data_IF_368505790686
#
_entry.id   IF_368505790686
#
_cell.length_a   1.000
_cell.length_b   1.000
_cell.length_c   1.000
_cell.angle_alpha   90.00
_cell.angle_beta   90.00
_cell.angle_gamma   90.00
#
_symmetry.space_group_name_H-M   'P 1'
#
loop_
_entity.id
_entity.type
_entity.pdbx_description
1 polymer ?
#
# COMPACT_ATOMS: atom_id res chain seq x y z
N UNK A 1 22.53 22.95 9.56
CA UNK A 1 22.68 22.89 8.54
C UNK A 1 21.75 21.16 8.33
N UNK A 2 20.79 20.81 8.44
CA UNK A 2 20.38 19.09 8.44
C UNK A 2 20.78 18.48 7.25
N UNK A 3 21.94 17.69 8.02
CA UNK A 3 22.51 16.16 6.91
C UNK A 3 22.01 15.81 6.41
N UNK A 4 21.04 15.33 5.60
CA UNK A 4 20.20 14.52 5.11
C UNK A 4 19.13 15.60 4.14
N UNK A 5 19.12 15.56 3.26
CA UNK A 5 18.63 16.45 2.25
C UNK A 5 16.72 15.30 1.96
N UNK A 6 16.34 15.14 2.75
CA UNK A 6 15.60 14.52 2.63
C UNK A 6 13.98 15.26 2.50
N UNK A 7 13.95 16.03 1.29
CA UNK A 7 12.50 17.56 0.86
C UNK A 7 11.81 16.85 1.73
N UNK A 8 10.89 16.07 2.05
CA UNK A 8 9.64 15.83 2.69
C UNK A 8 9.84 16.17 4.28
N UNK A 9 10.99 16.02 4.71
CA UNK A 9 10.84 16.79 6.04
C UNK A 9 10.95 18.27 5.87
N UNK A 10 11.73 18.91 4.81
CA UNK A 10 12.23 19.95 4.66
C UNK A 10 10.70 20.62 4.23
N UNK A 11 10.14 19.73 3.77
CA UNK A 11 8.78 20.58 3.61
C UNK A 11 7.57 20.44 4.80
N UNK A 12 7.95 19.85 5.29
CA UNK A 12 6.95 19.55 6.35
C UNK A 12 6.93 20.71 7.57
N UNK A 13 8.51 20.65 8.04
CA UNK A 13 9.02 21.71 8.67
C UNK A 13 8.95 23.08 8.25
N UNK A 14 8.87 23.66 6.95
CA UNK A 14 8.61 24.88 6.85
C UNK A 14 7.24 24.89 6.95
N UNK A 15 6.22 24.01 6.39
CA UNK A 15 4.70 23.84 7.08
C UNK A 15 4.54 24.19 8.14
N UNK A 16 5.20 23.50 9.35
CA UNK A 16 5.22 23.92 10.56
C UNK A 16 5.47 25.39 11.12
N UNK A 17 6.32 25.91 10.37
CA UNK A 17 6.68 27.90 10.47
C UNK A 17 5.97 28.46 9.92
N UNK A 18 5.34 28.02 8.82
CA UNK A 18 4.52 28.75 8.29
C UNK A 18 3.12 29.24 9.07
N UNK A 19 2.77 27.60 9.14
CA UNK A 19 1.64 27.77 10.19
C UNK A 19 1.74 28.28 11.78
N UNK A 20 3.29 28.82 12.30
CA UNK A 20 3.34 29.53 13.46
C UNK A 20 3.28 28.16 14.69
N UNK A 21 3.05 27.37 14.08
CA UNK A 21 3.31 25.98 15.06
C UNK A 21 4.58 25.76 16.20
N UNK A 22 5.36 26.05 15.00
CA UNK A 22 6.80 26.31 16.19
C UNK A 22 7.41 27.56 15.78
N UNK A 23 8.26 28.16 16.36
CA UNK A 23 8.75 29.30 16.84
C UNK A 23 10.57 28.80 16.67
N UNK A 24 10.75 27.88 17.14
CA UNK A 24 12.20 27.26 16.75
C UNK A 24 12.25 26.35 15.52
N UNK A 25 13.00 26.65 14.70
CA UNK A 25 13.44 25.91 13.53
C UNK A 25 13.81 24.61 13.83
N UNK A 26 14.83 24.32 14.89
CA UNK A 26 15.31 23.02 15.40
C UNK A 26 14.01 22.13 16.15
N UNK A 27 13.03 22.34 16.70
CA UNK A 27 11.88 21.77 17.22
C UNK A 27 11.00 21.42 15.67
N UNK A 28 10.75 22.45 14.69
CA UNK A 28 9.78 22.52 13.92
C UNK A 28 10.32 21.19 13.02
N UNK A 29 12.01 21.18 12.56
CA UNK A 29 12.30 19.91 12.09
C UNK A 29 12.55 18.58 12.83
N UNK A 30 12.64 18.69 14.09
CA UNK A 30 12.22 17.55 14.86
C UNK A 30 11.18 16.47 14.86
N UNK A 31 10.21 17.44 15.13
CA UNK A 31 8.47 17.07 14.44
C UNK A 31 8.29 16.58 13.23
N UNK A 32 8.42 17.44 12.07
CA UNK A 32 8.71 17.15 10.82
C UNK A 32 9.23 15.92 10.88
N UNK A 33 10.47 15.10 11.25
CA UNK A 33 11.25 13.89 10.83
C UNK A 33 10.34 13.12 11.76
N UNK A 34 9.89 13.12 12.51
CA UNK A 34 9.05 12.48 13.59
C UNK A 34 7.49 11.76 12.55
N UNK A 35 7.09 13.19 11.71
CA UNK A 35 5.98 12.82 11.64
C UNK A 35 5.66 12.22 10.16
N UNK A 36 7.32 12.54 9.26
CA UNK A 36 7.29 11.73 7.79
C UNK A 36 7.65 10.76 8.31
N UNK A 37 8.58 9.92 8.99
CA UNK A 37 8.85 8.47 9.61
C UNK A 37 7.71 7.76 10.24
N UNK A 38 6.66 8.22 10.74
CA UNK A 38 5.49 7.81 11.02
C UNK A 38 5.01 7.27 9.49
N UNK A 39 4.64 8.29 8.98
CA UNK A 39 3.91 8.07 7.72
C UNK A 39 4.47 6.71 6.97
N UNK A 40 5.81 7.08 6.64
CA UNK A 40 6.24 5.87 6.33
C UNK A 40 6.59 3.98 6.75
N UNK A 41 6.12 4.51 7.73
CA UNK A 41 5.91 3.44 8.62
C UNK A 41 4.72 2.62 8.40
N UNK A 42 3.77 3.31 8.18
CA UNK A 42 2.36 3.13 8.44
C UNK A 42 2.63 2.52 6.49
N UNK A 43 3.00 3.51 5.70
CA UNK A 43 2.99 3.20 3.97
C UNK A 43 3.80 1.78 3.80
N UNK A 44 4.61 1.62 4.33
CA UNK A 44 5.20 -0.07 4.66
C UNK A 44 4.32 -0.95 4.97
N UNK A 45 3.96 -0.88 6.13
CA UNK A 45 2.86 -1.83 6.60
C UNK A 45 2.08 -1.79 5.40
N UNK A 46 1.08 -0.86 5.20
CA UNK A 46 0.29 -1.26 3.98
C UNK A 46 0.69 -1.78 3.02
N UNK A 47 1.66 -1.35 2.26
CA UNK A 47 2.55 -1.81 1.06
C UNK A 47 2.53 -3.67 1.07
N UNK A 48 3.34 -4.25 2.36
CA UNK A 48 3.54 -5.36 2.99
C UNK A 48 2.05 -6.31 2.39
N UNK A 49 1.23 -5.79 3.21
CA UNK A 49 -0.45 -6.20 3.39
C UNK A 49 -0.95 -6.57 2.27
N UNK A 50 -0.72 -5.48 1.39
CA UNK A 50 -1.03 -5.96 -0.08
C UNK A 50 -0.33 -6.50 -1.06
N UNK A 51 1.10 -6.63 -1.12
CA UNK A 51 1.86 -7.54 -1.81
C UNK A 51 1.68 -9.19 -0.87
N UNK A 52 1.38 -9.22 0.50
CA UNK A 52 0.57 -10.33 1.10
C UNK A 52 -0.49 -10.85 0.06
N UNK A 53 -1.69 -10.13 -0.05
CA UNK A 53 -3.19 -10.23 -0.58
C UNK A 53 -3.02 -10.33 -1.89
N UNK A 54 -2.51 -9.49 -2.70
CA UNK A 54 -1.65 -10.56 -3.95
C UNK A 54 -1.60 -11.54 -3.99
N UNK A 55 -0.37 -11.86 -3.78
CA UNK A 55 0.26 -13.47 -3.74
C UNK A 55 -0.53 -14.55 -3.15
N UNK A 56 -1.42 -14.15 -2.00
CA UNK A 56 -2.57 -14.99 -2.05
C UNK A 56 -3.97 -15.48 -3.08
N UNK A 57 -4.01 -13.88 -3.62
CA UNK A 57 -5.06 -13.96 -4.88
C UNK A 57 -4.32 -14.99 -5.76
N UNK A 58 -2.77 -14.28 -6.21
CA UNK A 58 -2.63 -15.52 -7.23
C UNK A 58 -1.96 -16.98 -7.04
N UNK A 59 -1.91 -17.30 -5.90
CA UNK A 59 -1.81 -19.08 -5.11
C UNK A 59 -3.40 -19.34 -5.55
N UNK A 60 -4.39 -18.79 -5.05
CA UNK A 60 -6.20 -19.00 -4.98
C UNK A 60 -5.98 -19.26 -6.54
N UNK A 61 -5.52 -18.21 -7.71
CA UNK A 61 -5.98 -18.25 -9.03
C UNK A 61 -5.23 -19.76 -9.65
N UNK A 62 -3.79 -20.11 -9.15
CA UNK A 62 -3.18 -21.37 -9.81
C UNK A 62 -3.56 -22.53 -8.90
N UNK A 63 -4.42 -22.61 -7.82
CA UNK A 63 -5.05 -24.03 -7.45
C UNK A 63 -6.93 -23.80 -8.34
N UNK A 64 -7.48 -22.86 -8.36
CA UNK A 64 -8.58 -22.21 -9.30
C UNK A 64 -8.31 -23.11 -10.38
N UNK A 65 -7.63 -22.69 -11.39
CA UNK A 65 -7.15 -23.08 -12.71
C UNK A 65 -6.04 -24.21 -12.87
N UNK A 66 -7.09 -25.09 -12.94
CA UNK A 66 -7.08 -25.66 -14.59
C UNK A 66 -7.02 -27.62 -14.51
N UNK A 67 -6.98 -28.60 -13.04
CA UNK A 67 -7.10 -29.70 -13.28
C UNK A 67 -8.55 -29.86 -12.81
N UNK A 68 -9.33 -29.12 -11.97
CA UNK A 68 -10.88 -29.34 -12.27
C UNK A 68 -11.70 -28.18 -13.25
N UNK A 69 -11.10 -27.79 -14.25
CA UNK A 69 -11.76 -26.59 -15.38
C UNK A 69 -12.30 -27.62 -16.54
N UNK A 70 -12.07 -28.92 -16.64
CA UNK A 70 -12.02 -29.50 -17.43
C UNK A 70 -13.05 -31.15 -17.22
N UNK A 71 -13.50 -31.12 -15.73
CA UNK A 71 -14.51 -31.55 -15.57
C UNK A 71 -15.44 -31.73 -15.89
N UNK A 72 -16.52 -32.76 -16.56
CA UNK A 72 -17.64 -32.91 -17.32
C UNK A 72 -19.19 -32.10 -16.89
N UNK A 73 -18.77 -32.25 -15.64
CA UNK A 73 -19.68 -32.23 -14.07
C UNK A 73 -19.41 -30.70 -13.78
N UNK A 74 -18.84 -29.93 -14.28
CA UNK A 74 -18.88 -28.48 -13.22
C UNK A 74 -20.08 -27.50 -13.30
N UNK A 75 -20.73 -27.72 -12.38
CA UNK A 75 -21.73 -27.33 -11.94
C UNK A 75 -22.21 -25.72 -12.51
N UNK A 76 -21.24 -25.19 -12.74
CA UNK A 76 -21.43 -23.76 -13.20
C UNK A 76 -21.06 -23.16 -14.62
N UNK A 77 -21.01 -24.17 -15.49
CA UNK A 77 -21.00 -24.26 -16.68
C UNK A 77 -22.74 -24.42 -17.47
N UNK A 78 -23.27 -22.92 -17.62
CA UNK A 78 -24.23 -22.84 -18.43
C UNK A 78 -24.20 -23.80 -19.47
N UNK A 79 -25.28 -25.01 -19.29
CA UNK A 79 -25.12 -25.33 -20.50
C UNK A 79 -25.90 -24.78 -21.57
N UNK A 80 -24.89 -24.82 -22.68
CA UNK A 80 -25.55 -24.15 -24.28
C UNK A 80 -25.79 -25.37 -24.90
N UNK A 81 -26.59 -26.21 -23.91
CA UNK A 81 -27.16 -27.68 -24.60
C UNK A 81 -29.16 -26.26 -24.16
N UNK A 82 -29.78 -26.68 -25.22
CA UNK A 82 -30.19 -27.34 -26.48
C UNK A 82 -31.41 -26.38 -26.55
N UNK A 83 -31.72 -25.29 -27.90
CA UNK A 83 -32.97 -25.33 -28.43
C UNK A 83 -32.73 -25.43 -30.12
N UNK A 84 -33.15 -26.55 -30.92
CA UNK A 84 -32.84 -26.12 -31.96
C UNK A 84 -32.01 -26.93 -33.16
#
# INVERSE_FOLDING_TARGET
MYKNNDEAIDWEAKKLLDEGVYTDTEQAYLEAEKRVNQIREKFREHQVKQQFKLKIKSIKKKLNNDDYANVPYNKNRKYWESDI
#
